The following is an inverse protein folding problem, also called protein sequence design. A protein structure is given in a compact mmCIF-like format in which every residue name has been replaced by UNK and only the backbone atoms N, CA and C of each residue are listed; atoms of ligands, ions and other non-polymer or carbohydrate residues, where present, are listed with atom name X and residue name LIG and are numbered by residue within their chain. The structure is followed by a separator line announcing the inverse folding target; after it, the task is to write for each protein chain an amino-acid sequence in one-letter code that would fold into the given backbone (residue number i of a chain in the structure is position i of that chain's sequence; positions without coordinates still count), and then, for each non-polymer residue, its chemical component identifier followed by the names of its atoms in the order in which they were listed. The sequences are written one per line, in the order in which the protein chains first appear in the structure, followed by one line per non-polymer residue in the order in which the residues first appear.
data_IF_268470140612
#
_entry.id   IF_268470140612
#
_cell.length_a   1.000
_cell.length_b   1.000
_cell.length_c   1.000
_cell.angle_alpha   90.00
_cell.angle_beta   90.00
_cell.angle_gamma   90.00
#
_symmetry.space_group_name_H-M   'P 1'
#
loop_
_entity.id
_entity.type
_entity.pdbx_description
1 polymer ?
#
# COMPACT_ATOMS: atom_id res chain seq x y z
N UNK A 1 -4.06 6.05 8.28
CA UNK A 1 -5.34 5.07 8.36
C UNK A 1 -6.91 5.35 8.03
N UNK A 2 -6.98 6.54 8.15
CA UNK A 2 -8.37 7.54 8.01
C UNK A 2 -8.32 7.48 6.44
N UNK A 3 -7.49 7.85 5.64
CA UNK A 3 -7.66 8.02 4.04
C UNK A 3 -7.66 6.77 3.64
N UNK A 4 -7.29 5.58 4.34
CA UNK A 4 -6.94 3.87 3.92
C UNK A 4 -8.73 3.37 4.16
N UNK A 5 -9.55 3.69 5.24
CA UNK A 5 -10.78 3.61 5.65
C UNK A 5 -11.53 4.31 4.86
N UNK A 6 -11.68 5.70 4.62
CA UNK A 6 -12.42 6.02 3.79
C UNK A 6 -12.43 5.84 2.24
N UNK A 7 -10.98 5.33 1.79
CA UNK A 7 -11.29 4.61 0.41
C UNK A 7 -11.66 3.16 0.36
N UNK A 8 -11.37 2.52 1.54
CA UNK A 8 -12.00 1.25 1.58
C UNK A 8 -13.83 1.16 1.43
N UNK A 9 -14.40 2.22 2.09
CA UNK A 9 -15.77 2.22 2.21
C UNK A 9 -15.97 2.44 1.00
N UNK A 10 -15.67 3.69 0.11
CA UNK A 10 -15.94 4.10 -1.12
C UNK A 10 -15.40 2.92 -2.40
N UNK A 11 -14.59 2.02 -2.35
CA UNK A 11 -14.38 0.75 -2.77
C UNK A 11 -15.47 0.19 -2.57
N UNK A 12 -15.76 -0.36 -1.46
CA UNK A 12 -17.19 -0.97 -1.39
C UNK A 12 -18.22 -0.91 -1.94
N UNK A 13 -18.31 0.84 -1.84
CA UNK A 13 -19.73 1.07 -2.71
C UNK A 13 -20.14 1.15 -3.92
N UNK A 14 -18.69 0.61 -4.39
CA UNK A 14 -18.48 0.60 -5.84
C UNK A 14 -18.69 -0.76 -7.03
N UNK A 15 -17.40 -1.39 -6.25
CA UNK A 15 -17.06 -2.23 -6.74
C UNK A 15 -17.18 -3.81 -5.71
N UNK A 16 -17.51 -3.69 -4.62
CA UNK A 16 -17.54 -4.54 -3.23
C UNK A 16 -16.57 -5.65 -3.48
N UNK A 17 -14.99 -5.25 -3.12
CA UNK A 17 -14.21 -6.23 -3.51
C UNK A 17 -13.90 -6.82 -2.13
N UNK A 18 -13.25 -8.04 -2.44
CA UNK A 18 -12.90 -8.99 -1.22
C UNK A 18 -11.29 -8.09 -0.95
N UNK A 19 -10.93 -7.57 0.19
CA UNK A 19 -9.93 -6.66 0.37
C UNK A 19 -9.20 -7.99 1.34
N UNK A 20 -7.92 -7.86 0.67
CA UNK A 20 -6.59 -8.65 1.12
C UNK A 20 -5.60 -7.57 1.98
N UNK A 21 -5.45 -7.60 3.34
CA UNK A 21 -4.98 -6.80 4.37
C UNK A 21 -3.30 -7.52 4.32
N UNK A 22 -2.36 -7.07 3.77
CA UNK A 22 -0.80 -7.44 3.55
C UNK A 22 -0.04 -7.13 4.89
N UNK A 23 0.80 -7.72 5.18
CA UNK A 23 1.71 -7.20 6.53
C UNK A 23 2.42 -8.09 7.25
N UNK A 24 3.45 -7.86 8.33
CA UNK A 24 4.13 -7.93 9.06
C UNK A 24 3.46 -9.15 10.05
N UNK A 25 3.81 -9.67 11.14
CA UNK A 25 3.08 -9.67 12.37
C UNK A 25 3.11 -8.35 13.40
N UNK A 26 4.01 -7.77 13.54
CA UNK A 26 3.60 -6.36 13.87
C UNK A 26 2.66 -5.42 13.51
N UNK A 27 2.27 -5.58 12.01
CA UNK A 27 1.08 -5.00 11.08
C UNK A 27 -0.12 -5.45 11.73
N UNK A 28 -0.35 -6.49 12.84
CA UNK A 28 -1.02 -6.99 12.24
C UNK A 28 -2.58 -6.44 13.15
N UNK A 29 -2.24 -5.71 14.32
CA UNK A 29 -3.51 -5.07 15.19
C UNK A 29 -3.75 -4.25 14.25
N UNK A 30 -3.09 -3.04 13.78
CA UNK A 30 -2.90 -1.62 13.06
C UNK A 30 -4.24 -2.09 11.98
N UNK A 31 -3.83 -3.39 11.25
CA UNK A 31 -4.69 -3.80 9.98
C UNK A 31 -5.92 -4.22 10.47
N UNK A 32 -5.93 -4.57 12.09
CA UNK A 32 -7.12 -5.25 11.81
C UNK A 32 -8.24 -3.91 12.75
N UNK A 33 -7.25 -2.71 13.23
CA UNK A 33 -8.27 -1.98 13.31
C UNK A 33 -8.78 -0.54 11.75
N UNK A 34 -8.01 -1.02 11.43
CA UNK A 34 -8.30 -0.53 9.72
C UNK A 34 -9.58 -1.17 9.03
N UNK A 35 -9.55 -2.78 9.28
CA UNK A 35 -10.74 -3.27 8.85
C UNK A 35 -12.34 -3.40 9.57
N UNK A 36 -11.72 -2.99 10.94
CA UNK A 36 -13.29 -2.84 11.34
C UNK A 36 -13.84 -1.00 10.96
N UNK A 37 -13.39 -0.64 10.51
CA UNK A 37 -13.61 1.10 10.06
C UNK A 37 -14.14 1.07 8.80
N UNK A 38 -14.64 0.27 8.25
CA UNK A 38 -15.77 0.39 6.77
C UNK A 38 -15.95 -1.51 6.55
N UNK A 39 -17.37 -1.11 5.99
CA UNK A 39 -18.10 -2.61 5.31
C UNK A 39 -16.71 -3.74 4.35
N UNK A 40 -17.90 -4.39 4.02
CA UNK A 40 -16.98 -5.87 3.45
C UNK A 40 -16.71 -6.87 3.86
N UNK A 41 -16.00 -7.82 2.89
CA UNK A 41 -15.81 -8.99 2.98
C UNK A 41 -13.99 -8.75 3.19
N UNK A 42 -13.60 -9.01 4.23
CA UNK A 42 -11.37 -9.07 4.79
C UNK A 42 -11.30 -9.99 4.98
N UNK A 43 -9.63 -10.21 4.50
CA UNK A 43 -8.66 -11.17 4.70
C UNK A 43 -7.96 -10.27 5.41
N UNK A 44 -7.25 -10.81 6.61
CA UNK A 44 -5.80 -10.04 7.61
C UNK A 44 -4.68 -11.21 7.34
N UNK A 45 -4.16 -11.20 6.19
CA UNK A 45 -2.87 -11.82 5.99
C UNK A 45 -1.49 -11.40 6.76
N UNK A 46 -1.75 -10.66 7.36
CA UNK A 46 -0.70 -9.91 8.13
C UNK A 46 0.06 -11.06 8.54
N UNK A 47 0.83 -11.11 9.05
CA UNK A 47 1.62 -12.49 9.79
C UNK A 47 0.99 -13.61 9.61
N UNK A 48 0.14 -13.78 8.70
CA UNK A 48 -0.16 -15.05 8.75
C UNK A 48 0.53 -16.07 7.20
N UNK A 49 0.67 -15.45 6.44
CA UNK A 49 1.54 -15.91 5.36
C UNK A 49 2.85 -15.98 5.30
N UNK A 50 3.78 -16.74 5.04
CA UNK A 50 4.82 -17.05 4.56
C UNK A 50 5.29 -15.54 3.37
N UNK A 51 6.16 -15.48 2.71
CA UNK A 51 6.94 -14.52 1.37
C UNK A 51 6.17 -15.14 0.27
N UNK A 52 6.24 -16.31 0.50
CA UNK A 52 5.77 -16.99 -0.92
C UNK A 52 4.23 -17.38 -1.22
N UNK A 53 3.95 -17.68 -0.17
CA UNK A 53 1.99 -17.24 0.20
C UNK A 53 1.62 -16.10 0.26
N UNK A 54 2.31 -14.82 0.54
CA UNK A 54 2.30 -14.02 0.63
C UNK A 54 2.00 -13.42 -1.53
N UNK A 55 3.50 -13.73 -1.92
CA UNK A 55 3.10 -13.92 -3.01
C UNK A 55 2.16 -14.69 -4.33
N UNK A 56 1.83 -15.58 -3.74
CA UNK A 56 0.57 -16.19 -4.22
C UNK A 56 -1.33 -15.75 -4.20
N UNK A 57 -1.00 -15.02 -3.20
CA UNK A 57 -2.25 -14.82 -2.52
C UNK A 57 -2.39 -13.09 -3.78
N UNK A 58 -0.79 -12.54 -3.54
CA UNK A 58 -0.90 -11.16 -4.69
C UNK A 58 -1.14 -11.55 -5.92
N UNK A 59 -0.82 -13.18 -6.56
CA UNK A 59 -1.06 -13.29 -8.25
C UNK A 59 -2.46 -13.32 -8.22
N UNK A 60 -3.36 -13.64 -7.16
CA UNK A 60 -4.75 -13.53 -7.34
C UNK A 60 -5.47 -12.67 -7.46
N UNK A 61 -4.40 -11.06 -6.52
CA UNK A 61 -5.53 -9.88 -6.93
C UNK A 61 -5.46 -9.55 -7.62
N UNK A 62 -6.83 -8.48 -8.14
CA UNK A 62 -6.76 -8.05 -9.05
C UNK A 62 -6.01 -6.45 -9.48
N UNK A 63 -5.89 -6.13 -8.06
CA UNK A 63 -5.04 -4.42 -8.03
C UNK A 63 -4.28 -4.35 -6.59
N UNK A 64 -2.94 -4.80 -6.67
CA UNK A 64 -2.72 -3.98 -5.07
C UNK A 64 -2.49 -2.59 -5.09
N UNK A 65 -3.32 -1.80 -3.79
CA UNK A 65 -2.74 -0.45 -3.23
C UNK A 65 -1.52 -0.94 -2.09
N UNK A 66 -0.30 0.00 -2.48
CA UNK A 66 0.72 -0.33 -1.62
C UNK A 66 0.99 1.22 -1.11
N UNK A 67 2.08 0.99 -0.45
CA UNK A 67 3.19 2.08 -0.20
C UNK A 67 4.56 1.36 -0.27
N UNK A 68 5.43 2.41 -0.41
CA UNK A 68 7.17 0.96 -0.64
C UNK A 68 7.22 0.54 0.72
N UNK A 69 6.67 -0.49 0.44
CA UNK A 69 7.05 -1.80 0.90
C UNK A 69 7.16 -3.08 1.06
N UNK A 70 7.51 -4.14 1.28
CA UNK A 70 7.73 -5.51 0.85
C UNK A 70 7.10 -5.79 -0.11
N UNK A 71 5.53 -6.47 0.53
CA UNK A 71 4.78 -6.63 -0.49
C UNK A 71 4.46 -6.29 -1.65
N UNK A 72 4.81 -4.79 -2.13
CA UNK A 72 4.98 -4.25 -3.70
C UNK A 72 5.77 -4.71 -4.40
N UNK A 73 7.06 -5.10 -3.91
CA UNK A 73 8.32 -5.59 -4.81
C UNK A 73 7.77 -7.21 -5.11
N UNK A 74 6.97 -8.06 -3.98
CA UNK A 74 6.28 -9.42 -4.47
C UNK A 74 5.30 -8.74 -4.99
N UNK A 75 4.47 -8.18 -5.63
CA UNK A 75 3.15 -8.32 -6.37
C UNK A 75 4.24 -7.71 -8.18
N UNK A 76 4.85 -6.77 -8.17
CA UNK A 76 6.12 -6.41 -9.09
C UNK A 76 6.45 -7.85 -9.95
N UNK A 77 6.53 -8.91 -8.81
CA UNK A 77 7.55 -10.11 -9.31
C UNK A 77 6.47 -10.93 -10.26
N UNK A 78 5.36 -11.20 -9.32
CA UNK A 78 4.02 -12.09 -9.75
C UNK A 78 3.15 -11.46 -10.82
N UNK A 79 3.58 -10.19 -11.19
CA UNK A 79 2.78 -9.41 -12.62
C UNK A 79 1.26 -8.85 -12.07
N UNK A 80 0.99 -8.75 -10.31
CA UNK A 80 0.15 -8.34 -10.08
C UNK A 80 0.19 -6.66 -10.21
N UNK A 81 -1.26 -5.95 -11.60
CA UNK A 81 -1.00 -4.43 -11.19
C UNK A 81 -1.69 -3.78 -9.69
N UNK A 82 -0.89 -2.34 -9.98
CA UNK A 82 -0.68 -1.82 -8.54
C UNK A 82 -0.74 -0.27 -8.55
N UNK A 83 -1.21 0.13 -7.46
CA UNK A 83 -1.37 1.52 -7.38
C UNK A 83 -0.26 1.59 -6.26
N UNK A 84 0.94 2.52 -6.43
CA UNK A 84 2.19 2.51 -5.13
C UNK A 84 1.84 3.95 -4.95
N UNK A 85 1.99 4.36 -3.45
CA UNK A 85 2.11 5.77 -2.70
C UNK A 85 3.49 5.86 -2.09
N UNK A 86 4.00 6.61 -2.68
CA UNK A 86 5.12 6.59 -3.03
C UNK A 86 5.32 8.53 -1.80
N UNK A 87 6.61 9.20 -0.93
CA UNK A 87 6.61 10.21 -0.42
C UNK A 87 7.34 10.49 -1.50
N UNK A 88 6.94 12.28 -1.09
CA UNK A 88 7.41 13.41 -1.99
C UNK A 88 9.40 13.48 -1.76
N UNK A 89 9.88 12.97 -0.71
CA UNK A 89 10.60 13.42 -0.37
C UNK A 89 12.00 11.94 -0.61
N UNK A 90 10.67 11.14 -0.86
CA UNK A 90 12.17 9.55 -1.80
C UNK A 90 12.79 9.99 -2.66
N UNK A 91 13.50 9.63 -2.97
CA UNK A 91 14.80 9.55 -4.40
C UNK A 91 14.06 8.97 -5.20
N UNK A 92 13.19 9.46 -6.43
CA UNK A 92 12.57 8.67 -7.48
C UNK A 92 13.64 7.66 -7.91
N UNK A 93 12.94 6.62 -8.54
CA UNK A 93 13.79 5.10 -9.04
C UNK A 93 14.58 4.32 -8.00
N UNK A 94 14.45 4.81 -6.77
CA UNK A 94 15.80 3.62 -5.93
C UNK A 94 14.78 2.98 -5.34
N UNK A 95 13.64 2.95 -5.08
CA UNK A 95 12.93 1.87 -4.29
C UNK A 95 11.56 1.57 -4.98
N UNK A 96 11.71 2.27 -6.76
CA UNK A 96 10.02 1.85 -7.22
C UNK A 96 10.28 0.48 -7.49
N UNK A 97 8.77 -0.58 -8.31
CA UNK A 97 8.62 -1.44 -8.22
C UNK A 97 8.95 -2.02 -9.78
N UNK A 98 10.24 -2.66 -9.65
CA UNK A 98 9.90 -3.50 -11.76
C UNK A 98 9.12 -4.26 -11.85
N UNK A 99 8.02 -3.00 -12.34
CA UNK A 99 6.56 -3.95 -13.06
C UNK A 99 6.12 -2.68 -14.17
N UNK A 100 6.03 -3.33 -15.20
CA UNK A 100 5.35 -2.46 -16.33
C UNK A 100 3.88 -2.32 -15.81
N UNK A 101 3.01 -2.88 -14.93
CA UNK A 101 1.91 -2.87 -14.45
C UNK A 101 1.69 -1.74 -13.32
N UNK A 102 2.43 -0.63 -13.11
CA UNK A 102 2.18 0.06 -11.95
C UNK A 102 1.89 1.79 -12.13
N UNK A 103 0.71 2.31 -11.16
CA UNK A 103 1.30 3.32 -11.08
C UNK A 103 1.43 4.29 -10.35
N UNK A 104 2.24 4.96 -10.28
CA UNK A 104 3.14 5.55 -9.08
C UNK A 104 2.48 6.91 -8.75
N UNK A 105 1.95 6.81 -7.49
CA UNK A 105 1.26 8.61 -7.06
C UNK A 105 2.44 8.81 -6.08
N UNK A 106 3.08 10.41 -6.38
CA UNK A 106 3.63 11.20 -5.33
C UNK A 106 2.45 12.43 -5.52
N UNK A 107 2.85 12.78 -3.99
CA UNK A 107 2.42 14.19 -4.07
C UNK A 107 3.63 15.06 -4.40
N UNK A 108 3.68 16.45 -4.96
CA UNK A 108 4.35 17.19 -5.25
C UNK A 108 4.68 18.02 -3.37
N UNK A 109 5.96 18.31 -3.23
CA UNK A 109 6.10 19.33 -1.82
C UNK A 109 7.13 20.14 -2.38
N UNK A 110 7.03 21.29 -2.12
CA UNK A 110 7.91 22.46 -2.39
C UNK A 110 9.07 22.25 -1.65
N UNK A 111 10.57 22.72 -2.31
CA UNK A 111 11.72 22.54 -1.79
C UNK A 111 11.55 22.82 -0.58
N UNK A 112 12.11 22.01 0.27
CA UNK A 112 12.07 22.41 1.97
C UNK A 112 13.18 23.71 1.93
N UNK A 113 12.71 24.96 2.53
CA UNK A 113 13.47 25.96 2.25
C UNK A 113 14.67 25.93 3.51
N UNK A 114 15.91 25.70 2.58
CA UNK A 114 16.85 24.64 3.37
C UNK A 114 17.40 26.34 4.21
N UNK A 115 17.13 27.74 4.02
CA UNK A 115 17.29 29.03 4.51
C UNK A 115 16.94 29.30 5.87
N UNK A 116 16.11 28.73 6.24
CA UNK A 116 14.90 29.35 7.42
C UNK A 116 15.52 28.81 8.95
N UNK A 117 16.73 28.32 9.01
CA UNK A 117 17.32 28.17 10.31
C UNK A 117 18.71 29.28 10.76
N UNK A 118 18.88 30.47 9.93
CA UNK A 118 19.39 31.62 10.54
C UNK A 118 19.08 32.62 10.43
N UNK A 119 17.82 32.88 11.85
CA UNK A 119 17.41 33.75 12.15
C UNK A 119 16.30 33.82 13.90
N UNK A 120 17.30 33.33 14.47
CA UNK A 120 16.97 33.78 15.96
C UNK A 120 18.03 33.92 16.62
#
# INVERSE_FOLDING_TARGET
MENFAELGQRLQETLQPLFILFGGPGDRERLQDLADRFPGDKLIAAGQATVLETAALLARCHVLLTLDIGPMHLAALVGTPMVALFSARQFSKMWEPHSHRVVILRTSIPPLDLHAKHQR
#
